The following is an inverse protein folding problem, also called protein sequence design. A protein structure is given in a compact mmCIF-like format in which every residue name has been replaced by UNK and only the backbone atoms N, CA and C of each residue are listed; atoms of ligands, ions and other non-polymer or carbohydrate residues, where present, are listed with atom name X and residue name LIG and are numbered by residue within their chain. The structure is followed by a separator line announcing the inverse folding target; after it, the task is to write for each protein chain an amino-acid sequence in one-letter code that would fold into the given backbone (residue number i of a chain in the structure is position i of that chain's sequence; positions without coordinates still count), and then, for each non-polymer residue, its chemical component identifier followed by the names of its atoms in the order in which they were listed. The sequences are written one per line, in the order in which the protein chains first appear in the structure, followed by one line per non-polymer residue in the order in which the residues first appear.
data_IF_917632688196
#
_entry.id   IF_917632688196
#
_cell.length_a   1.000
_cell.length_b   1.000
_cell.length_c   1.000
_cell.angle_alpha   90.00
_cell.angle_beta   90.00
_cell.angle_gamma   90.00
#
_symmetry.space_group_name_H-M   'P 1'
#
loop_
_entity.id
_entity.type
_entity.pdbx_description
1 polymer ?
#
# COMPACT_ATOMS: atom_id res chain seq x y z
N UNK A 1 -48.29 14.38 46.77
CA UNK A 1 -48.33 13.81 45.21
C UNK A 1 -46.83 12.64 45.11
N UNK A 2 -46.84 11.41 44.94
CA UNK A 2 -45.93 10.74 45.14
C UNK A 2 -45.15 11.14 43.26
N UNK A 3 -43.82 11.20 43.27
CA UNK A 3 -43.07 10.65 42.05
C UNK A 3 -41.81 10.10 42.76
N UNK A 4 -41.42 9.37 42.51
CA UNK A 4 -39.79 9.07 43.11
C UNK A 4 -38.76 9.18 42.02
N UNK A 5 -37.64 8.92 42.97
CA UNK A 5 -36.35 8.98 42.06
C UNK A 5 -36.05 8.25 40.40
N UNK A 6 -35.28 9.32 40.31
CA UNK A 6 -34.53 8.94 38.89
C UNK A 6 -32.82 8.93 38.90
N UNK A 7 -32.54 7.94 39.80
CA UNK A 7 -30.74 7.52 40.13
C UNK A 7 -30.59 6.85 38.70
N UNK A 8 -29.11 7.44 38.36
CA UNK A 8 -28.06 6.75 37.66
C UNK A 8 -27.90 5.90 36.40
N UNK A 9 -27.29 6.41 35.64
CA UNK A 9 -26.31 5.34 34.57
C UNK A 9 -26.21 4.86 33.46
N UNK A 10 -26.58 4.90 32.31
CA UNK A 10 -25.81 3.50 31.83
C UNK A 10 -24.94 4.26 30.27
N UNK A 11 -23.78 4.18 30.60
CA UNK A 11 -22.70 3.68 29.60
C UNK A 11 -22.46 4.78 28.19
N UNK A 12 -21.26 5.47 28.66
CA UNK A 12 -20.70 5.85 27.20
C UNK A 12 -20.47 4.98 26.20
N UNK A 13 -20.55 5.04 24.90
CA UNK A 13 -20.36 4.14 24.18
C UNK A 13 -19.61 4.70 23.11
N UNK A 14 -18.06 4.52 24.07
CA UNK A 14 -16.98 4.53 23.47
C UNK A 14 -16.74 3.69 22.26
N UNK A 15 -17.16 3.52 21.42
CA UNK A 15 -17.53 2.11 20.32
C UNK A 15 -17.21 2.62 18.86
N UNK A 16 -16.13 2.98 18.78
CA UNK A 16 -15.32 2.32 16.81
C UNK A 16 -15.88 3.01 15.98
N UNK A 17 -15.64 4.47 15.74
CA UNK A 17 -16.10 4.76 14.24
C UNK A 17 -14.98 4.09 13.67
N UNK A 18 -15.26 2.35 12.92
CA UNK A 18 -14.62 1.87 11.86
C UNK A 18 -14.53 3.04 10.61
N UNK A 19 -13.14 3.43 10.99
CA UNK A 19 -12.72 3.98 9.49
C UNK A 19 -12.75 3.19 8.62
N UNK A 20 -13.60 2.97 7.73
CA UNK A 20 -13.92 2.22 6.61
C UNK A 20 -12.63 2.67 5.86
N UNK A 21 -11.41 2.57 5.46
CA UNK A 21 -10.43 2.85 4.98
C UNK A 21 -11.24 2.50 3.33
N UNK A 22 -11.19 3.65 2.55
CA UNK A 22 -11.97 3.34 0.95
C UNK A 22 -10.46 2.78 0.52
N UNK A 23 -11.20 1.43 0.25
CA UNK A 23 -10.49 0.18 -0.30
C UNK A 23 -10.48 1.16 -1.82
N UNK A 24 -9.16 1.45 -1.57
CA UNK A 24 -8.31 2.20 -2.59
C UNK A 24 -8.99 1.29 -3.74
N UNK A 25 -9.82 1.87 -4.79
CA UNK A 25 -10.37 1.37 -5.96
C UNK A 25 -8.59 1.05 -6.96
N UNK A 26 -8.10 -0.11 -7.13
CA UNK A 26 -6.67 0.06 -7.54
C UNK A 26 -6.78 -0.13 -9.06
N UNK A 27 -6.83 1.24 -9.88
CA UNK A 27 -6.86 1.72 -10.82
C UNK A 27 -6.49 0.35 -12.18
N UNK A 28 -7.42 -0.13 -12.69
CA UNK A 28 -7.47 -1.34 -13.78
C UNK A 28 -6.26 -0.81 -14.83
N UNK A 29 -5.29 -1.66 -15.08
CA UNK A 29 -4.64 -1.53 -16.07
C UNK A 29 -4.91 -0.66 -17.60
N UNK A 30 -5.83 -0.68 -17.94
CA UNK A 30 -6.64 -0.29 -19.35
C UNK A 30 -6.68 1.30 -18.75
N UNK A 31 -7.69 1.42 -17.39
CA UNK A 31 -7.66 2.55 -16.75
C UNK A 31 -6.92 3.87 -16.24
N UNK A 32 -5.51 3.30 -16.09
CA UNK A 32 -4.46 3.35 -15.63
C UNK A 32 -3.23 3.94 -17.04
N UNK A 33 -3.93 3.23 -18.49
CA UNK A 33 -2.93 3.53 -19.47
C UNK A 33 -3.76 5.22 -19.65
N UNK A 34 -5.23 5.38 -19.63
CA UNK A 34 -5.90 5.89 -20.36
C UNK A 34 -5.76 7.48 -19.10
N UNK A 35 -5.39 7.47 -17.88
CA UNK A 35 -5.24 8.13 -16.58
C UNK A 35 -3.71 8.56 -17.06
N UNK A 36 -2.84 7.57 -17.64
CA UNK A 36 -1.37 8.55 -17.53
C UNK A 36 -1.29 8.86 -18.96
N UNK A 37 -2.47 9.11 -20.13
CA UNK A 37 -2.73 10.10 -21.31
C UNK A 37 -3.20 11.38 -20.92
N UNK A 38 -4.11 11.33 -19.80
CA UNK A 38 -4.35 12.86 -19.04
C UNK A 38 -3.57 13.59 -18.59
N UNK A 39 -2.41 12.80 -17.71
CA UNK A 39 -1.98 13.05 -16.46
C UNK A 39 -0.20 12.81 -16.78
N UNK A 40 0.12 13.24 -17.94
CA UNK A 40 1.42 12.51 -18.75
C UNK A 40 2.74 12.98 -17.22
N UNK A 41 2.69 13.86 -16.84
CA UNK A 41 3.87 14.77 -15.90
C UNK A 41 3.80 13.72 -14.57
N UNK A 42 2.34 13.69 -13.83
CA UNK A 42 2.33 12.90 -12.59
C UNK A 42 2.47 11.40 -12.80
N UNK A 43 2.38 10.56 -14.43
CA UNK A 43 2.16 9.72 -14.48
C UNK A 43 3.53 9.12 -14.61
N UNK A 44 4.80 10.11 -15.57
CA UNK A 44 6.05 10.25 -15.90
C UNK A 44 6.89 10.06 -14.35
N UNK A 45 6.60 10.58 -13.36
CA UNK A 45 7.16 10.05 -11.96
C UNK A 45 6.43 9.29 -11.02
N UNK A 46 5.08 8.74 -11.40
CA UNK A 46 4.91 7.44 -11.15
C UNK A 46 5.82 6.47 -11.45
N UNK A 47 6.26 6.40 -12.91
CA UNK A 47 6.57 5.59 -13.59
C UNK A 47 8.45 5.58 -13.48
N UNK A 48 9.15 6.76 -13.12
CA UNK A 48 10.32 6.60 -12.53
C UNK A 48 10.45 6.24 -11.33
N UNK A 49 9.80 6.26 -10.20
CA UNK A 49 9.66 5.99 -9.11
C UNK A 49 9.56 4.61 -9.16
N UNK A 50 8.71 3.71 -9.63
CA UNK A 50 8.02 2.40 -10.31
C UNK A 50 9.47 2.04 -10.81
N UNK A 51 10.28 2.39 -11.81
CA UNK A 51 11.59 1.83 -11.99
C UNK A 51 12.76 1.82 -10.92
N UNK A 52 12.76 2.75 -10.83
CA UNK A 52 13.97 2.73 -9.26
C UNK A 52 13.67 1.72 -7.77
N UNK A 53 12.04 1.05 -7.91
CA UNK A 53 12.09 0.27 -6.78
C UNK A 53 12.32 -1.18 -7.53
N UNK A 54 12.16 -0.74 -8.87
CA UNK A 54 12.54 -2.76 -10.13
C UNK A 54 14.20 -2.39 -9.73
N UNK A 55 14.82 -1.31 -9.99
CA UNK A 55 16.08 -1.29 -9.55
C UNK A 55 16.96 -1.75 -8.57
N UNK A 56 16.50 -1.21 -7.60
CA UNK A 56 16.43 -1.75 -6.31
C UNK A 56 16.18 -3.27 -5.67
N UNK A 57 15.02 -4.10 -6.53
CA UNK A 57 14.98 -5.13 -5.97
C UNK A 57 15.60 -6.26 -7.25
N UNK A 58 15.81 -5.62 -8.14
CA UNK A 58 17.12 -6.90 -9.23
C UNK A 58 18.29 -6.93 -8.25
N UNK A 59 18.86 -5.53 -8.04
CA UNK A 59 20.07 -5.50 -6.56
C UNK A 59 20.03 -6.39 -5.66
N UNK A 60 18.83 -6.15 -5.10
CA UNK A 60 18.48 -7.43 -3.91
C UNK A 60 18.14 -8.42 -4.54
N UNK A 61 17.95 -8.91 -5.45
CA UNK A 61 18.21 -10.51 -6.06
C UNK A 61 19.24 -10.96 -6.23
N UNK A 62 20.22 -9.89 -6.76
CA UNK A 62 21.36 -10.78 -6.91
C UNK A 62 21.96 -10.70 -6.07
N UNK A 63 22.23 -9.43 -5.12
CA UNK A 63 22.94 -9.68 -3.73
C UNK A 63 22.52 -11.15 -2.86
N UNK A 64 21.09 -11.40 -2.73
CA UNK A 64 21.05 -12.48 -2.32
C UNK A 64 21.70 -14.01 -2.97
N UNK A 65 21.48 -13.69 -4.70
CA UNK A 65 22.44 -14.86 -4.94
C UNK A 65 23.66 -15.08 -4.84
N UNK A 66 24.60 -13.97 -5.14
CA UNK A 66 25.74 -13.44 -4.19
C UNK A 66 26.01 -13.93 -2.96
N UNK A 67 25.38 -14.04 -2.29
CA UNK A 67 25.34 -14.56 -0.93
C UNK A 67 25.05 -15.97 -0.50
N UNK A 68 23.83 -16.33 -1.11
CA UNK A 68 23.23 -18.02 -0.71
C UNK A 68 24.51 -19.16 -1.06
N UNK A 69 24.05 -19.74 0.14
CA UNK A 69 24.99 -20.58 0.33
C UNK A 69 24.99 -22.47 -0.88
N UNK A 70 23.36 -21.91 -1.21
CA UNK A 70 22.74 -23.18 -1.64
C UNK A 70 21.50 -22.33 -2.49
N UNK A 71 20.67 -23.48 -3.19
CA UNK A 71 19.73 -23.16 -3.73
C UNK A 71 18.59 -22.55 -2.84
N UNK A 72 18.29 -23.40 -1.75
CA UNK A 72 16.89 -22.67 -0.49
C UNK A 72 17.20 -21.86 -0.03
N UNK A 73 18.38 -21.48 0.23
CA UNK A 73 18.93 -20.19 1.16
C UNK A 73 18.39 -19.02 0.24
N UNK A 74 18.70 -19.17 -1.71
CA UNK A 74 18.86 -18.08 -2.39
C UNK A 74 16.85 -18.02 -2.30
N UNK A 75 16.31 -18.96 -2.73
CA UNK A 75 15.05 -18.72 -2.54
C UNK A 75 14.00 -17.98 -1.98
N UNK A 76 14.52 -18.68 -0.33
CA UNK A 76 13.88 -17.78 0.64
C UNK A 76 14.26 -16.35 0.72
N UNK A 77 15.65 -15.97 0.45
CA UNK A 77 16.03 -13.91 0.05
C UNK A 77 15.07 -13.53 -0.88
N UNK A 78 15.25 -14.15 -1.93
CA UNK A 78 14.59 -14.01 -2.91
C UNK A 78 13.19 -13.31 -2.75
N UNK A 79 12.30 -14.78 -2.06
CA UNK A 79 10.99 -14.06 -1.49
C UNK A 79 10.66 -13.22 -0.80
N UNK A 80 11.46 -12.92 -0.34
CA UNK A 80 11.69 -11.96 0.64
C UNK A 80 11.92 -10.49 0.65
N UNK A 81 12.53 -10.23 -0.81
CA UNK A 81 12.83 -9.72 -1.53
C UNK A 81 11.67 -9.07 -2.29
N UNK A 82 11.22 -9.97 -3.24
CA UNK A 82 10.00 -10.12 -3.55
C UNK A 82 8.95 -9.27 -3.04
N UNK A 83 8.47 -10.23 -1.54
CA UNK A 83 7.67 -9.33 -0.41
C UNK A 83 7.74 -7.56 -0.19
N UNK A 84 9.21 -7.20 -0.19
CA UNK A 84 9.95 -6.00 -0.03
C UNK A 84 8.95 -4.61 -1.17
N UNK A 85 9.44 -5.72 -2.28
CA UNK A 85 9.28 -4.96 -3.46
C UNK A 85 7.99 -4.99 -3.62
N UNK A 86 6.99 -5.50 -3.41
CA UNK A 86 5.47 -5.57 -3.74
C UNK A 86 4.72 -4.17 -2.64
N UNK A 87 6.06 -4.47 -1.45
CA UNK A 87 5.51 -3.34 -0.01
C UNK A 87 5.87 -1.98 -0.71
N UNK A 88 6.91 -1.71 -1.43
CA UNK A 88 7.54 -0.25 -2.02
C UNK A 88 6.47 0.04 -3.01
N UNK A 89 6.26 -0.83 -3.68
CA UNK A 89 5.28 -0.66 -5.29
C UNK A 89 3.40 -0.48 -4.60
N UNK A 90 3.32 -0.81 -3.36
CA UNK A 90 1.86 -0.76 -2.79
C UNK A 90 1.85 0.50 -2.41
N UNK A 91 2.93 0.75 -1.67
CA UNK A 91 2.76 2.48 -1.28
C UNK A 91 3.20 3.84 -2.49
N UNK A 92 3.79 3.65 -3.19
CA UNK A 92 4.34 4.06 -4.26
C UNK A 92 2.36 4.19 -4.76
N UNK A 93 1.83 3.12 -5.05
CA UNK A 93 0.27 3.28 -5.77
C UNK A 93 -0.41 4.06 -5.12
N UNK A 94 -0.42 3.94 -3.53
CA UNK A 94 -1.50 4.53 -2.36
C UNK A 94 -0.73 6.79 -2.80
N UNK A 95 0.27 6.55 -2.40
CA UNK A 95 0.77 8.11 -2.56
C UNK A 95 0.31 8.59 -3.43
N UNK A 96 0.09 7.64 -5.17
CA UNK A 96 0.16 8.60 -6.15
C UNK A 96 -1.65 8.43 -6.44
N UNK A 97 -2.28 7.55 -5.85
CA UNK A 97 -3.62 7.73 -5.74
C UNK A 97 -4.73 8.41 -5.08
N UNK A 98 -4.19 8.91 -3.49
CA UNK A 98 -4.41 9.60 -3.11
C UNK A 98 -3.81 11.26 -3.54
N UNK A 99 -2.95 11.66 -4.10
CA UNK A 99 -2.80 12.68 -4.98
C UNK A 99 -3.43 12.66 -6.31
N UNK A 100 -4.01 12.04 -6.78
CA UNK A 100 -4.79 12.26 -8.39
C UNK A 100 -6.33 12.65 -7.46
N UNK A 101 -6.72 12.59 -6.88
CA UNK A 101 -8.40 12.86 -6.47
C UNK A 101 -8.19 14.24 -5.65
N UNK A 102 -7.50 15.34 -5.87
CA UNK A 102 -7.69 16.30 -6.03
C UNK A 102 -7.01 17.18 -7.36
#
# INVERSE_FOLDING_TARGET
MRKALAVLTALGTLGAVALAQPVGHSMGKKEHKLWCQQNWEKCRQFRDEALKIKERSIARERDCLQKAKDFWAFEECRAQAKVQTKKEMSELRQRFMEGAGK
#
